data_IF_911642612454
#
_entry.id   IF_911642612454
#
_cell.length_a   1.000
_cell.length_b   1.000
_cell.length_c   1.000
_cell.angle_alpha   90.00
_cell.angle_beta   90.00
_cell.angle_gamma   90.00
#
_symmetry.space_group_name_H-M   'P 1'
#
loop_
_entity.id
_entity.type
_entity.pdbx_description
1 polymer ?
#
# COMPACT_ATOMS: atom_id res chain seq x y z
N UNK A 1 -21.69 -26.80 -21.14
CA UNK A 1 -20.71 -25.68 -21.58
C UNK A 1 -20.62 -24.17 -20.98
N UNK A 2 -21.83 -23.39 -21.33
CA UNK A 2 -22.27 -22.19 -20.73
C UNK A 2 -22.16 -21.51 -19.28
N UNK A 3 -22.39 -22.56 -18.75
CA UNK A 3 -22.28 -22.42 -17.12
C UNK A 3 -20.72 -22.49 -16.91
N UNK A 4 -19.81 -22.61 -17.08
CA UNK A 4 -18.37 -22.89 -17.12
C UNK A 4 -17.62 -21.55 -17.63
N UNK A 5 -17.84 -21.03 -18.60
CA UNK A 5 -17.87 -19.85 -19.64
C UNK A 5 -18.23 -18.61 -18.36
N UNK A 6 -19.50 -18.48 -17.98
CA UNK A 6 -20.01 -17.49 -17.28
C UNK A 6 -19.28 -17.23 -15.56
N UNK A 7 -19.26 -18.30 -15.25
CA UNK A 7 -18.52 -18.54 -13.94
C UNK A 7 -16.84 -18.14 -14.14
N UNK A 8 -16.22 -19.22 -14.96
CA UNK A 8 -14.88 -18.31 -15.35
C UNK A 8 -14.78 -16.86 -15.74
N UNK A 9 -15.74 -16.58 -16.71
CA UNK A 9 -15.91 -14.96 -16.49
C UNK A 9 -16.04 -14.26 -15.15
N UNK A 10 -16.79 -14.49 -14.86
CA UNK A 10 -17.10 -13.63 -13.44
C UNK A 10 -16.21 -13.28 -12.38
N UNK A 11 -15.19 -15.15 -12.36
CA UNK A 11 -14.27 -15.28 -11.69
C UNK A 11 -13.17 -13.64 -12.24
N UNK A 12 -13.34 -13.78 -13.70
CA UNK A 12 -12.20 -12.43 -14.55
C UNK A 12 -12.55 -11.26 -14.10
N UNK A 13 -13.62 -11.07 -14.03
CA UNK A 13 -14.37 -9.44 -13.89
C UNK A 13 -13.85 -9.20 -12.30
N UNK A 14 -13.83 -10.37 -11.20
CA UNK A 14 -13.86 -10.08 -10.15
C UNK A 14 -12.28 -9.77 -9.83
N UNK A 15 -11.34 -10.77 -10.37
CA UNK A 15 -10.15 -10.77 -9.77
C UNK A 15 -8.97 -9.15 -10.91
N UNK A 16 -9.47 -9.00 -11.59
CA UNK A 16 -9.18 -7.78 -12.67
C UNK A 16 -9.56 -6.80 -12.07
N UNK A 17 -11.11 -6.21 -11.06
CA UNK A 17 -11.33 -5.37 -10.59
C UNK A 17 -10.94 -5.58 -9.30
N UNK A 18 -10.22 -6.28 -8.84
CA UNK A 18 -9.99 -6.11 -7.46
C UNK A 18 -8.41 -5.87 -7.82
N UNK A 19 -7.70 -5.87 -8.91
CA UNK A 19 -6.37 -5.38 -9.18
C UNK A 19 -6.70 -4.38 -9.77
N UNK A 20 -7.68 -3.61 -10.23
CA UNK A 20 -7.83 -2.45 -10.78
C UNK A 20 -7.83 -1.42 -9.67
N UNK A 21 -8.91 -2.31 -8.45
CA UNK A 21 -8.83 -1.32 -7.44
C UNK A 21 -7.73 -1.22 -6.44
N UNK A 22 -6.93 -2.19 -6.55
CA UNK A 22 -4.90 -1.95 -5.97
C UNK A 22 -4.50 -1.33 -6.70
N UNK A 23 -4.75 -1.30 -7.87
CA UNK A 23 -3.56 0.08 -9.01
C UNK A 23 -4.16 1.45 -8.50
N UNK A 24 -5.29 1.56 -8.24
CA UNK A 24 -5.82 3.20 -8.28
C UNK A 24 -5.77 3.75 -6.95
N UNK A 25 -6.51 2.65 -5.58
CA UNK A 25 -6.63 2.83 -4.55
C UNK A 25 -5.10 2.22 -3.80
N UNK A 26 -3.66 2.96 -3.78
CA UNK A 26 -2.55 1.87 -3.31
C UNK A 26 -2.23 2.64 -1.88
N UNK A 27 -3.26 2.78 -1.16
CA UNK A 27 -3.60 3.44 0.50
C UNK A 27 -4.86 2.74 0.49
N UNK A 28 -4.05 1.70 1.64
CA UNK A 28 -5.27 1.37 2.75
C UNK A 28 -5.34 2.08 3.60
N UNK A 29 -6.36 2.55 4.69
CA UNK A 29 -6.29 3.37 5.87
C UNK A 29 -5.78 2.25 6.63
N UNK A 30 -4.68 2.29 7.93
CA UNK A 30 -4.64 1.75 8.76
C UNK A 30 -5.31 1.20 9.60
N UNK A 31 -5.98 -0.38 9.41
CA UNK A 31 -7.20 -0.63 10.63
C UNK A 31 -7.09 -0.28 12.02
N UNK A 32 -5.77 -0.16 12.06
CA UNK A 32 -5.65 -0.34 14.41
C UNK A 32 -5.80 1.26 14.53
N UNK A 33 -5.50 2.19 13.56
CA UNK A 33 -5.67 3.84 13.74
C UNK A 33 -6.47 4.45 13.15
N UNK A 34 -7.43 3.53 12.05
CA UNK A 34 -9.08 4.35 11.27
C UNK A 34 -8.33 5.46 10.47
N UNK A 35 -7.17 5.29 9.93
CA UNK A 35 -6.39 6.56 9.40
C UNK A 35 -6.20 8.00 10.01
N UNK A 36 -6.10 7.87 11.12
CA UNK A 36 -5.85 8.71 12.28
C UNK A 36 -4.19 9.28 12.22
N UNK A 37 -3.73 7.92 12.28
CA UNK A 37 -2.13 7.62 12.38
C UNK A 37 -1.65 8.00 14.14
N UNK A 38 -2.51 7.76 15.10
CA UNK A 38 -2.43 7.63 16.16
C UNK A 38 -3.84 6.91 16.79
N UNK A 39 -3.53 6.56 18.42
CA UNK A 39 -4.50 6.22 19.26
C UNK A 39 -5.48 7.80 19.63
N UNK A 40 -6.67 7.48 19.38
CA UNK A 40 -7.50 8.65 20.02
C UNK A 40 -7.67 8.19 21.32
N UNK A 41 -7.11 9.20 22.51
CA UNK A 41 -7.56 9.02 23.91
C UNK A 41 -8.55 9.83 24.41
N UNK A 42 -9.26 9.96 25.30
CA UNK A 42 -10.64 10.36 25.33
C UNK A 42 -9.71 11.16 27.01
N UNK A 43 -10.06 12.36 27.20
CA UNK A 43 -9.44 12.71 28.78
C UNK A 43 -11.23 12.84 30.10
N UNK A 44 -10.39 12.93 31.05
CA UNK A 44 -11.97 12.86 32.22
C UNK A 44 -12.67 13.89 31.80
N UNK A 45 -12.46 14.80 31.31
CA UNK A 45 -13.21 15.89 30.62
C UNK A 45 -14.25 15.86 29.20
N UNK A 46 -14.07 14.58 28.87
CA UNK A 46 -14.45 14.15 27.35
C UNK A 46 -13.68 15.01 26.18
N UNK A 47 -12.84 15.38 26.43
CA UNK A 47 -11.94 16.17 25.42
C UNK A 47 -11.20 15.29 24.39
N UNK A 48 -11.34 14.87 23.44
CA UNK A 48 -10.87 13.84 22.20
C UNK A 48 -9.37 14.44 22.48
N UNK A 49 -7.62 13.75 22.83
CA UNK A 49 -6.92 13.63 22.31
C UNK A 49 -6.01 12.94 21.89
N UNK A 50 -5.32 13.80 21.39
CA UNK A 50 -4.14 12.75 20.37
C UNK A 50 -3.31 11.93 21.54
N UNK A 51 -3.43 10.39 21.50
CA UNK A 51 -2.74 9.72 22.17
C UNK A 51 -1.19 9.49 21.38
N UNK A 52 -1.14 8.09 21.40
CA UNK A 52 0.17 7.60 20.99
C UNK A 52 0.47 7.07 19.79
N UNK A 53 1.40 7.80 19.15
CA UNK A 53 1.77 7.07 17.93
C UNK A 53 1.38 5.97 17.36
N UNK A 54 0.81 5.71 16.14
CA UNK A 54 0.89 4.43 15.66
C UNK A 54 1.79 3.24 15.33
N UNK A 55 1.90 2.99 16.32
CA UNK A 55 3.59 1.63 15.74
C UNK A 55 3.07 1.14 14.29
N UNK A 56 1.57 0.52 13.63
CA UNK A 56 1.70 -0.10 12.73
C UNK A 56 1.78 1.03 11.58
N UNK A 57 1.29 2.14 11.04
CA UNK A 57 1.82 3.05 10.27
C UNK A 57 2.87 3.76 10.30
N UNK A 58 3.41 3.65 11.27
CA UNK A 58 4.09 5.04 11.61
C UNK A 58 3.72 6.40 11.99
N UNK A 59 2.57 6.35 12.26
CA UNK A 59 1.36 7.24 12.18
C UNK A 59 1.58 8.41 10.85
N UNK A 60 1.46 7.86 9.84
CA UNK A 60 1.22 8.19 8.59
C UNK A 60 -0.36 7.72 8.28
N UNK A 61 -0.88 7.15 9.30
CA UNK A 61 -2.74 6.75 9.21
C UNK A 61 -2.79 6.10 8.34
N UNK A 62 -1.86 5.85 7.00
CA UNK A 62 -2.23 5.15 6.20
C UNK A 62 -1.26 4.07 5.37
N UNK A 63 -1.64 2.62 5.14
CA UNK A 63 -0.31 1.54 4.61
C UNK A 63 -0.73 1.58 3.27
N UNK A 64 0.41 0.77 2.91
CA UNK A 64 0.52 0.36 1.63
C UNK A 64 -0.32 -0.75 1.18
N UNK A 65 -0.84 -0.86 0.16
CA UNK A 65 -1.96 -2.42 -0.48
C UNK A 65 -1.09 -3.26 -1.70
N UNK A 66 -1.01 -3.89 -1.63
CA UNK A 66 -0.30 -5.19 -2.37
C UNK A 66 -0.05 -4.68 -3.38
N UNK A 67 -1.04 -4.44 -3.69
CA UNK A 67 -0.64 -3.75 -5.56
C UNK A 67 0.91 -2.98 -5.43
N UNK A 68 0.98 -1.94 -5.03
CA UNK A 68 2.06 -1.09 -4.75
C UNK A 68 3.03 -1.79 -4.01
N UNK A 69 3.15 -2.61 -3.48
CA UNK A 69 4.12 -3.57 -2.99
C UNK A 69 4.64 -4.63 -4.48
N UNK A 70 3.82 -4.92 -4.84
CA UNK A 70 4.21 -5.67 -6.12
C UNK A 70 4.61 -4.77 -7.46
N UNK A 71 3.94 -3.71 -7.45
CA UNK A 71 4.77 -2.70 -8.50
C UNK A 71 6.35 -2.19 -8.35
N UNK A 72 6.20 -1.70 -6.55
CA UNK A 72 7.71 -1.57 -6.57
C UNK A 72 8.55 -3.34 -6.21
N UNK A 73 8.72 -3.95 -6.44
CA UNK A 73 9.27 -4.95 -6.51
C UNK A 73 9.48 -5.25 -7.63
N UNK A 74 8.30 -5.08 -8.87
CA UNK A 74 8.53 -4.84 -10.30
C UNK A 74 9.58 -4.00 -10.80
N UNK A 75 9.38 -3.25 -10.22
CA UNK A 75 10.15 -1.86 -10.17
C UNK A 75 11.92 -2.37 -9.37
N UNK A 76 11.64 -2.80 -8.67
CA UNK A 76 13.22 -2.97 -8.30
C UNK A 76 13.65 -3.97 -9.43
N UNK A 77 13.22 -5.71 -9.66
CA UNK A 77 13.78 -6.58 -10.52
C UNK A 77 13.98 -5.79 -12.07
N UNK A 78 13.37 -5.10 -12.38
CA UNK A 78 13.58 -4.60 -13.95
C UNK A 78 14.37 -3.63 -13.74
N UNK A 79 14.94 -2.95 -12.85
CA UNK A 79 15.68 -1.81 -12.45
C UNK A 79 17.53 -3.23 -12.05
N UNK A 80 17.04 -3.78 -11.30
CA UNK A 80 18.53 -5.16 -11.24
C UNK A 80 18.56 -6.02 -12.60
N UNK A 81 17.66 -5.99 -13.32
CA UNK A 81 17.23 -6.65 -14.71
C UNK A 81 18.47 -5.79 -15.83
N UNK A 82 17.86 -4.72 -15.48
CA UNK A 82 18.65 -3.06 -16.51
C UNK A 82 19.59 -2.60 -15.37
N UNK A 83 20.95 -2.88 -15.08
CA UNK A 83 21.09 -2.18 -13.87
C UNK A 83 22.21 -1.20 -15.01
N UNK A 84 21.62 0.17 -14.75
CA UNK A 84 22.11 1.31 -15.45
C UNK A 84 23.35 1.81 -14.38
N UNK A 85 24.45 2.11 -15.38
CA UNK A 85 26.05 2.44 -14.52
C UNK A 85 25.97 3.19 -13.79
N UNK A 86 26.10 2.76 -12.43
CA UNK A 86 26.25 3.56 -11.74
C UNK A 86 27.45 4.97 -11.63
N UNK A 87 26.89 5.72 -11.65
CA UNK A 87 28.05 7.03 -11.94
C UNK A 87 28.36 7.08 -10.44
N UNK A 88 29.94 6.30 -10.37
CA UNK A 88 30.89 6.18 -9.69
C UNK A 88 31.60 7.88 -8.79
N UNK A 89 30.86 8.71 -8.07
CA UNK A 89 31.87 9.82 -8.11
C UNK A 89 33.06 9.68 -7.87
N UNK A 90 34.25 9.86 -8.50
CA UNK A 90 35.42 10.58 -7.85
C UNK A 90 35.63 11.77 -7.34
N UNK A 91 35.91 11.47 -6.23
CA UNK A 91 36.41 13.08 -5.55
C UNK A 91 37.76 13.44 -6.87
N UNK A 92 37.48 14.52 -6.86
CA UNK A 92 38.86 15.60 -7.45
C UNK A 92 39.54 15.68 -6.54
N UNK A 93 40.52 15.62 -6.24
CA UNK A 93 41.55 15.63 -5.33
C UNK A 93 42.31 17.08 -5.63
#
# INVERSE_FOLDING_TARGET
MALILLASACLLVVTLGYIGLCAGSPFGTCRKCRGFGYAMKTDRKGRLKRGKHCRRCDGHGKRIRTGRHLYNLWLRLYRDANPTPRKTFTPKG
#
